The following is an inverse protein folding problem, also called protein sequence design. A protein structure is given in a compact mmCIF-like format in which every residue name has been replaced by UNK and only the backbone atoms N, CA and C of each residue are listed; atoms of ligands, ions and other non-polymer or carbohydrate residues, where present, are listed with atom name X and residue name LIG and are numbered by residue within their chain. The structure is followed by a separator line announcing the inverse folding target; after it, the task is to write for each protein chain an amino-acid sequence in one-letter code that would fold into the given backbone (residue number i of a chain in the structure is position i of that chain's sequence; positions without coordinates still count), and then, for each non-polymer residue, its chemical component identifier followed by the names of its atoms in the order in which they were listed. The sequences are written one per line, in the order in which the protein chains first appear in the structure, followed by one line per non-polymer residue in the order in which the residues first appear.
data_IF_652099213441
#
_entry.id   IF_652099213441
#
_cell.length_a   1.000
_cell.length_b   1.000
_cell.length_c   1.000
_cell.angle_alpha   90.00
_cell.angle_beta   90.00
_cell.angle_gamma   90.00
#
_symmetry.space_group_name_H-M   'P 1'
#
loop_
_entity.id
_entity.type
_entity.pdbx_description
1 polymer ?
#
# COMPACT_ATOMS: atom_id res chain seq x y z
N UNK A 1 -4.64 -1.49 -15.79
CA UNK A 1 -5.58 -2.32 -14.77
C UNK A 1 -5.86 -1.53 -13.39
N UNK A 2 -7.18 -1.74 -12.35
CA UNK A 2 -7.41 -0.81 -11.24
C UNK A 2 -6.43 -1.70 -10.41
N UNK A 3 -6.12 -0.22 -9.48
CA UNK A 3 -5.09 -0.77 -8.31
C UNK A 3 -5.70 -0.30 -7.08
N UNK A 4 -5.70 -0.47 -5.65
CA UNK A 4 -6.48 -0.05 -4.53
C UNK A 4 -5.24 -0.05 -3.59
N UNK A 5 -5.14 1.24 -2.70
CA UNK A 5 -4.11 1.03 -1.60
C UNK A 5 -4.83 1.61 -0.28
N UNK A 6 -4.15 1.08 0.58
CA UNK A 6 -3.82 1.40 2.09
C UNK A 6 -2.89 2.19 2.20
N UNK A 7 -2.31 3.30 2.52
CA UNK A 7 -1.30 3.89 3.03
C UNK A 7 -1.54 4.63 4.72
N UNK A 8 -0.14 4.69 5.11
CA UNK A 8 0.07 5.07 6.35
C UNK A 8 1.37 5.33 6.37
N UNK A 9 2.32 5.54 7.93
CA UNK A 9 3.70 5.58 7.96
C UNK A 9 4.47 4.21 8.15
N UNK A 10 5.30 3.94 8.13
CA UNK A 10 5.88 2.58 8.86
C UNK A 10 5.96 2.55 9.85
N UNK A 11 5.99 3.21 10.85
CA UNK A 11 5.81 3.10 12.50
C UNK A 11 4.41 2.82 13.07
N UNK A 12 3.10 3.63 11.92
CA UNK A 12 2.02 2.84 12.66
C UNK A 12 1.76 1.34 11.70
N UNK A 13 2.32 1.41 10.77
CA UNK A 13 1.48 0.01 10.21
C UNK A 13 2.90 -1.26 11.05
N UNK A 14 3.80 -0.93 10.82
CA UNK A 14 4.75 -1.82 11.64
C UNK A 14 5.59 -2.15 13.38
N UNK A 15 4.69 -0.86 13.69
CA UNK A 15 5.51 -1.01 15.03
C UNK A 15 4.19 -0.76 15.95
N UNK A 16 3.21 -0.33 15.39
CA UNK A 16 1.91 0.01 16.22
C UNK A 16 0.80 -0.99 16.38
N UNK A 17 0.75 -0.91 14.98
CA UNK A 17 -0.46 -2.25 14.29
C UNK A 17 0.00 -3.89 14.29
N UNK A 18 -0.70 -4.78 14.44
CA UNK A 18 -0.09 -6.27 13.77
C UNK A 18 -0.31 -6.36 12.50
N UNK A 19 -0.34 -5.82 11.32
CA UNK A 19 -0.03 -5.44 10.04
C UNK A 19 0.81 -7.01 9.17
N UNK A 20 1.87 -7.07 9.86
CA UNK A 20 3.08 -8.48 9.66
C UNK A 20 1.99 -9.79 9.50
N UNK A 21 1.34 -10.07 10.74
CA UNK A 21 0.25 -11.35 10.82
C UNK A 21 -0.67 -11.07 10.26
N UNK A 22 -1.24 -10.28 9.83
CA UNK A 22 -2.50 -10.35 8.96
C UNK A 22 -1.73 -10.34 7.38
N UNK A 23 -1.00 -10.17 6.95
CA UNK A 23 -0.25 -10.20 5.84
C UNK A 23 0.32 -11.41 5.15
N UNK A 24 0.94 -12.03 5.84
CA UNK A 24 1.34 -13.20 6.08
C UNK A 24 0.53 -14.15 6.37
N UNK A 25 -0.23 -14.45 7.22
CA UNK A 25 -1.66 -14.97 7.12
C UNK A 25 -2.39 -15.13 5.72
N UNK A 26 -2.85 -14.51 5.05
CA UNK A 26 -2.96 -14.38 3.94
C UNK A 26 -1.67 -14.89 2.68
N UNK A 27 -0.84 -14.30 3.25
CA UNK A 27 0.38 -14.76 1.77
C UNK A 27 0.22 -16.43 1.85
N UNK A 28 -0.30 -16.64 3.56
CA UNK A 28 -0.06 -18.42 3.53
C UNK A 28 -1.52 -18.91 3.02
N UNK A 29 -2.35 -18.17 3.23
CA UNK A 29 -3.81 -18.81 2.57
C UNK A 29 -3.87 -18.59 0.97
N UNK A 30 -3.68 -17.99 0.32
CA UNK A 30 -3.07 -18.01 -0.87
C UNK A 30 -2.08 -18.99 -1.37
N UNK A 31 -1.08 -19.53 -0.96
CA UNK A 31 0.14 -20.44 -1.07
C UNK A 31 -0.55 -21.36 -0.62
N UNK A 32 -1.30 -21.76 0.33
CA UNK A 32 -2.44 -23.37 0.34
C UNK A 32 -3.19 -24.17 -0.54
N UNK A 33 -4.06 -22.34 -1.28
CA UNK A 33 -5.11 -22.58 -2.23
C UNK A 33 -4.43 -22.30 -3.79
N UNK A 34 -3.31 -22.28 -3.80
CA UNK A 34 -2.83 -22.26 -5.30
C UNK A 34 -3.38 -20.87 -6.17
N UNK A 35 -3.58 -19.68 -5.43
CA UNK A 35 -3.67 -18.53 -5.93
C UNK A 35 -3.18 -17.98 -5.73
N UNK A 36 -3.04 -17.26 -6.98
CA UNK A 36 -2.08 -16.20 -7.50
C UNK A 36 -2.04 -14.52 -6.69
N UNK A 37 -0.72 -14.74 -6.07
CA UNK A 37 -0.74 -13.24 -5.22
C UNK A 37 -0.66 -11.65 -5.68
N UNK A 38 -2.24 -11.34 -5.42
CA UNK A 38 -2.82 -10.36 -6.03
C UNK A 38 -2.44 -8.79 -4.92
N UNK A 39 -1.33 -9.28 -3.66
CA UNK A 39 -1.44 -7.77 -3.07
C UNK A 39 0.67 -7.82 -2.72
N UNK A 40 0.46 -6.56 -2.33
CA UNK A 40 1.76 -5.86 -2.08
C UNK A 40 2.39 -5.37 -0.90
N UNK A 41 3.59 -5.05 -0.43
CA UNK A 41 3.78 -4.04 0.64
C UNK A 41 4.59 -3.00 -0.02
N UNK A 42 4.43 -1.91 -0.52
CA UNK A 42 5.58 -0.79 -1.13
C UNK A 42 6.21 0.43 -0.39
N UNK A 43 7.32 0.22 0.68
CA UNK A 43 7.97 1.43 1.02
C UNK A 43 8.13 2.39 0.21
N UNK A 44 7.83 3.60 0.67
CA UNK A 44 8.06 4.51 -0.15
C UNK A 44 7.27 4.38 -1.48
N UNK A 45 6.34 4.19 -2.18
CA UNK A 45 5.86 4.23 -3.16
C UNK A 45 6.13 5.06 -4.34
N UNK A 46 6.43 4.90 -5.30
CA UNK A 46 6.50 6.26 -6.64
C UNK A 46 5.80 6.67 -6.90
N UNK A 47 4.15 5.58 -7.33
CA UNK A 47 2.78 6.08 -7.53
C UNK A 47 2.56 7.81 -7.26
N UNK A 48 3.01 7.52 -5.57
CA UNK A 48 2.67 8.77 -4.60
C UNK A 48 3.09 9.95 -5.32
N UNK A 49 4.26 9.72 -6.06
CA UNK A 49 4.66 11.18 -7.05
C UNK A 49 3.68 11.92 -7.93
N UNK A 50 2.90 11.17 -8.43
CA UNK A 50 1.89 11.48 -9.47
C UNK A 50 0.86 12.48 -8.54
N UNK A 51 0.46 11.95 -7.31
CA UNK A 51 -0.53 12.35 -6.04
C UNK A 51 0.00 13.18 -5.31
N UNK A 52 1.43 13.77 -5.37
CA UNK A 52 1.82 13.82 -4.13
C UNK A 52 1.26 15.48 -3.21
N UNK A 53 1.01 16.27 -4.09
CA UNK A 53 0.37 17.83 -3.42
C UNK A 53 -1.42 17.60 -2.90
N UNK A 54 -1.67 16.38 -3.43
CA UNK A 54 -2.95 16.00 -2.97
C UNK A 54 -2.71 15.04 -1.23
N UNK A 55 -1.97 14.33 -1.50
CA UNK A 55 -1.43 13.10 -0.06
C UNK A 55 -0.45 13.60 0.63
N UNK A 56 0.08 14.93 0.96
CA UNK A 56 1.08 15.59 1.28
C UNK A 56 0.19 16.05 2.68
N UNK A 57 -0.67 16.97 2.68
CA UNK A 57 -1.91 17.28 3.62
C UNK A 57 -2.46 16.33 4.20
N UNK A 58 -2.90 15.03 3.81
CA UNK A 58 -3.20 13.83 4.34
C UNK A 58 -2.90 13.09 5.31
N UNK A 59 -1.53 13.17 5.10
CA UNK A 59 -0.10 12.44 5.89
C UNK A 59 0.05 13.56 7.19
N UNK A 60 -0.33 14.47 7.37
CA UNK A 60 -0.13 15.08 8.09
C UNK A 60 1.58 15.58 8.04
N UNK A 61 1.74 15.90 6.99
CA UNK A 61 3.38 16.08 6.56
C UNK A 61 4.11 15.23 7.18
N UNK A 62 4.14 13.84 6.73
CA UNK A 62 5.07 12.38 7.02
C UNK A 62 5.62 12.73 5.89
N UNK A 63 7.04 12.33 6.06
CA UNK A 63 8.27 12.79 5.16
C UNK A 63 7.68 11.11 3.66
N UNK A 64 7.56 11.09 2.50
CA UNK A 64 7.40 10.54 1.76
C UNK A 64 8.28 9.09 2.21
N UNK A 65 9.82 9.18 2.57
CA UNK A 65 10.40 8.28 2.71
C UNK A 65 9.54 7.02 4.18
N UNK A 66 8.94 7.58 4.67
CA UNK A 66 8.44 6.53 6.22
C UNK A 66 7.39 6.46 5.79
N UNK A 67 6.60 6.48 4.45
CA UNK A 67 5.31 6.12 4.13
C UNK A 67 5.52 4.66 3.27
N UNK A 68 3.88 3.56 4.08
CA UNK A 68 4.21 2.33 3.72
C UNK A 68 2.86 2.34 2.89
N UNK A 69 2.52 2.00 1.27
CA UNK A 69 1.99 1.42 0.98
C UNK A 69 1.54 -0.18 0.82
N UNK A 70 -0.17 -0.65 1.06
CA UNK A 70 -0.54 -1.85 0.96
C UNK A 70 -1.44 -1.70 0.01
N UNK A 71 -0.26 -2.38 -1.33
CA UNK A 71 -1.72 -2.27 -2.56
C UNK A 71 -2.36 -3.71 -3.54
N UNK A 72 -3.49 -3.88 -3.72
CA UNK A 72 -4.10 -4.96 -4.40
C UNK A 72 -4.61 -4.76 -5.46
N UNK A 73 -5.27 -5.56 -6.48
CA UNK A 73 -6.51 -5.55 -7.03
C UNK A 73 -7.65 -6.15 -6.81
N UNK A 74 -7.57 -6.61 -5.32
CA UNK A 74 -8.53 -7.01 -4.59
C UNK A 74 -9.22 -5.77 -3.57
N UNK A 75 -10.53 -5.18 -3.68
CA UNK A 75 -10.82 -3.39 -3.77
C UNK A 75 -11.31 -4.04 -2.25
N UNK A 76 -11.80 -5.74 -2.03
CA UNK A 76 -12.50 -5.59 -0.52
C UNK A 76 -11.27 -5.67 0.09
N UNK A 77 -10.28 -6.35 -0.21
CA UNK A 77 -9.20 -6.45 1.12
C UNK A 77 -8.60 -5.17 1.29
N UNK A 78 -8.84 -4.23 0.70
CA UNK A 78 -8.03 -2.87 0.78
C UNK A 78 -9.28 -2.09 1.73
N UNK A 79 -10.62 -2.11 1.44
CA UNK A 79 -11.44 -1.76 2.02
C UNK A 79 -11.43 -2.36 3.76
N UNK A 80 -11.11 -3.44 3.56
CA UNK A 80 -11.60 -4.27 4.64
C UNK A 80 -10.00 -3.28 6.10
N UNK A 81 -8.73 -3.66 4.99
CA UNK A 81 -7.36 -2.36 5.69
C UNK A 81 -8.03 -1.57 6.28
N UNK A 82 -8.84 -0.54 5.60
CA UNK A 82 -9.13 0.97 6.20
C UNK A 82 -10.16 0.75 6.93
N UNK A 83 -11.35 -0.08 7.05
CA UNK A 83 -11.97 -0.27 8.57
C UNK A 83 -11.38 -0.92 9.51
N UNK A 84 -10.17 -2.03 9.46
CA UNK A 84 -9.32 -2.62 10.71
C UNK A 84 -8.61 -1.63 10.78
N UNK A 85 -7.84 -0.79 10.11
CA UNK A 85 -6.66 -0.01 11.16
C UNK A 85 -7.12 1.84 11.25
N UNK A 86 -8.12 1.97 10.62
CA UNK A 86 -8.74 3.14 10.57
C UNK A 86 -7.93 4.61 10.42
N UNK A 87 -6.63 4.60 10.79
CA UNK A 87 -5.96 5.24 10.80
C UNK A 87 -5.19 5.30 9.42
N UNK A 88 -5.80 4.73 8.21
CA UNK A 88 -5.10 4.96 6.98
C UNK A 88 -5.84 5.96 5.83
N UNK A 89 -5.08 6.25 5.13
CA UNK A 89 -5.47 6.90 3.71
C UNK A 89 -5.40 5.77 3.02
N UNK A 90 -6.89 5.57 2.08
CA UNK A 90 -7.12 4.66 1.21
C UNK A 90 -7.60 4.86 -0.39
N UNK A 91 -7.30 4.98 -1.40
CA UNK A 91 -7.72 5.10 -2.67
C UNK A 91 -7.26 3.73 -3.64
N UNK A 92 -7.87 4.72 -5.22
CA UNK A 92 -7.52 3.59 -6.54
C UNK A 92 -6.94 4.53 -7.26
N UNK A 93 -6.37 3.69 -8.33
CA UNK A 93 -5.75 4.41 -9.78
C UNK A 93 -5.50 3.04 -10.19
N UNK A 94 -5.36 3.99 -12.16
CA UNK A 94 -5.08 3.12 -12.98
C UNK A 94 -3.83 2.91 -13.18
N UNK A 95 -3.23 1.75 -13.66
CA UNK A 95 -2.14 1.41 -14.26
C UNK A 95 -1.78 0.65 -15.14
N UNK A 96 -0.45 0.07 -15.95
CA UNK A 96 0.23 1.06 -16.30
C UNK A 96 -0.30 1.75 -17.08
N UNK A 97 -0.12 3.44 -16.94
CA UNK A 97 -0.05 4.65 -17.63
C UNK A 97 0.48 5.32 -17.79
N UNK A 98 0.66 6.32 -18.55
CA UNK A 98 1.44 7.62 -18.84
C UNK A 98 2.15 8.25 -17.43
N UNK A 99 1.33 8.28 -16.34
CA UNK A 99 1.51 9.08 -14.82
C UNK A 99 1.64 8.01 -14.44
N UNK A 100 1.97 6.90 -14.37
CA UNK A 100 1.60 5.59 -13.66
C UNK A 100 2.35 4.40 -14.96
N UNK A 101 4.05 4.58 -14.80
CA UNK A 101 4.36 3.42 -15.67
C UNK A 101 4.50 1.95 -14.78
N UNK A 102 5.19 2.45 -13.71
CA UNK A 102 4.96 1.12 -12.48
C UNK A 102 4.33 1.72 -11.30
N UNK A 103 3.04 0.19 -11.57
CA UNK A 103 2.23 0.22 -10.26
C UNK A 103 2.80 0.05 -8.61
N UNK A 104 3.62 -0.92 -8.91
CA UNK A 104 4.45 -1.61 -8.14
C UNK A 104 5.99 -0.50 -7.83
N UNK A 105 6.38 0.38 -8.21
CA UNK A 105 7.65 0.82 -7.83
C UNK A 105 7.59 1.03 -6.65
N UNK A 106 8.71 1.20 -5.70
CA UNK A 106 9.32 1.78 -4.73
C UNK A 106 10.37 2.18 -4.29
N UNK A 107 10.67 3.15 -4.00
CA UNK A 107 12.27 3.44 -3.67
C UNK A 107 12.83 2.60 -2.90
N UNK A 108 14.09 2.01 -3.54
CA UNK A 108 14.84 1.11 -2.89
C UNK A 108 15.47 1.94 -1.60
N UNK A 109 15.67 0.83 -0.70
CA UNK A 109 16.97 1.62 0.27
C UNK A 109 17.96 1.05 -0.06
N UNK A 110 18.65 2.39 -0.33
CA UNK A 110 20.32 1.96 -0.81
C UNK A 110 20.96 2.03 0.24
N UNK A 111 21.53 0.76 0.37
CA UNK A 111 21.99 0.42 1.87
C UNK A 111 23.70 1.33 2.00
#
# INVERSE_FOLDING_TARGET
MKYHFALASKEFLFEIEPVEEVLRERAHYYSSRNKQVDFWILPSPEFLNSYWNEISQLTKNNSRENLVAIVSTDADFIYWLKLRYQNVISGSFNAPSERIPEPLAFASQNK
#
